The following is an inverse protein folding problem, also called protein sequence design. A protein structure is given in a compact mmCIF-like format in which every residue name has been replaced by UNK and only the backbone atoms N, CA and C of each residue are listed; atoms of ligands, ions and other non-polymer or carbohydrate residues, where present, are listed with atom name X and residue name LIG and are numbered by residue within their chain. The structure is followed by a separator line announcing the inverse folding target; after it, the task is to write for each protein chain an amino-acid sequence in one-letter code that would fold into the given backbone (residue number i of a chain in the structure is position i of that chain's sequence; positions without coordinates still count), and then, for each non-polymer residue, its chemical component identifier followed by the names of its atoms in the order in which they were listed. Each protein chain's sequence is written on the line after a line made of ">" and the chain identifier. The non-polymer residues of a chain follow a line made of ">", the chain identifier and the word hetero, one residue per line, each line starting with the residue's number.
data_IF_629521636437
#
_entry.id   IF_629521636437
#
_cell.length_a   1.000
_cell.length_b   1.000
_cell.length_c   1.000
_cell.angle_alpha   90.00
_cell.angle_beta   90.00
_cell.angle_gamma   90.00
#
_symmetry.space_group_name_H-M   'P 1'
#
loop_
_entity.id
_entity.type
_entity.pdbx_description
1 polymer ?
#
# COMPACT_ATOMS: atom_id res chain seq x y z
N UNK A 1 11.90 17.78 23.63
CA UNK A 1 11.42 16.68 22.48
C UNK A 1 12.72 16.47 21.54
N UNK A 2 12.51 14.93 21.09
CA UNK A 2 13.57 14.39 20.48
C UNK A 2 14.09 15.32 19.11
N UNK A 3 15.19 15.71 18.59
CA UNK A 3 15.51 17.03 17.31
C UNK A 3 14.59 15.96 16.40
N UNK A 4 14.94 14.57 16.17
CA UNK A 4 14.15 13.83 14.72
C UNK A 4 13.75 12.48 15.28
N UNK A 5 13.01 11.71 14.62
CA UNK A 5 12.69 10.09 14.51
C UNK A 5 12.32 9.90 12.83
N UNK A 6 12.53 8.37 12.82
CA UNK A 6 12.35 8.11 11.41
C UNK A 6 12.05 6.63 11.16
N UNK A 7 11.19 6.59 10.69
CA UNK A 7 10.13 5.13 10.08
C UNK A 7 10.40 4.83 8.75
N UNK A 8 10.59 3.30 9.01
CA UNK A 8 10.82 2.81 7.29
C UNK A 8 9.16 2.36 7.15
N UNK A 9 8.26 2.31 6.31
CA UNK A 9 7.41 1.78 5.83
C UNK A 9 7.17 0.70 4.54
N UNK A 10 7.12 -0.42 3.74
CA UNK A 10 7.26 -0.96 2.91
C UNK A 10 6.43 -0.50 1.91
N UNK A 11 6.55 -0.68 0.86
CA UNK A 11 5.70 -0.51 -0.19
C UNK A 11 4.65 -1.89 -0.33
N UNK A 12 3.34 -1.58 -0.77
CA UNK A 12 2.46 -2.21 -0.65
C UNK A 12 1.99 -2.88 -2.49
N UNK A 13 1.91 -3.79 -2.75
CA UNK A 13 1.08 -4.12 -3.90
C UNK A 13 -0.45 -4.76 -3.44
N UNK A 14 -1.30 -4.27 -3.92
CA UNK A 14 -2.82 -5.50 -4.13
C UNK A 14 -2.44 -5.76 -5.27
N UNK A 15 -2.95 -7.49 -4.83
CA UNK A 15 -3.10 -8.22 -5.89
C UNK A 15 -4.75 -8.19 -6.31
N UNK A 16 -5.61 -7.70 -5.27
CA UNK A 16 -7.08 -8.19 -6.03
C UNK A 16 -8.02 -7.64 -4.42
N UNK A 17 -8.28 -7.14 -4.72
CA UNK A 17 -9.72 -6.36 -3.10
C UNK A 17 -11.20 -6.33 -3.69
N UNK A 18 -11.96 -6.28 -2.54
CA UNK A 18 -13.15 -5.57 -2.71
C UNK A 18 -13.37 -4.57 -1.32
N UNK A 19 -13.69 -3.07 -2.24
CA UNK A 19 -14.52 -2.44 -1.21
C UNK A 19 -15.33 -2.45 -0.06
N UNK A 20 -14.86 -1.92 0.78
CA UNK A 20 -16.38 -2.08 2.33
C UNK A 20 -16.35 -0.76 2.88
N UNK A 21 -17.28 0.47 2.00
CA UNK A 21 -17.12 1.47 2.20
C UNK A 21 -18.09 1.79 4.07
N UNK A 22 -18.01 2.25 5.00
CA UNK A 22 -18.86 2.48 6.00
C UNK A 22 -18.07 4.78 6.49
N UNK A 23 -19.67 5.02 6.87
CA UNK A 23 -19.99 5.86 7.36
C UNK A 23 -18.50 6.52 8.79
N UNK A 24 -18.38 5.53 9.31
CA UNK A 24 -16.90 5.66 9.95
C UNK A 24 -15.58 5.31 9.55
N UNK A 25 -14.80 6.23 9.03
CA UNK A 25 -13.41 5.74 8.13
C UNK A 25 -12.47 4.61 9.45
N UNK A 26 -12.58 4.45 10.56
CA UNK A 26 -12.20 3.30 11.10
C UNK A 26 -12.63 1.78 10.75
N UNK A 27 -13.78 2.15 10.71
CA UNK A 27 -14.51 0.61 9.50
C UNK A 27 -14.40 0.54 8.43
N UNK A 28 -14.32 1.68 7.92
CA UNK A 28 -14.23 1.38 6.17
C UNK A 28 -12.65 0.62 5.86
N UNK A 29 -12.88 0.33 4.82
CA UNK A 29 -11.87 -0.45 4.54
C UNK A 29 -11.64 -1.53 2.92
N UNK A 30 -10.68 -2.92 3.37
CA UNK A 30 -10.96 -3.76 1.94
C UNK A 30 -10.77 -4.63 2.61
N UNK A 31 -11.25 -5.74 1.63
CA UNK A 31 -10.80 -7.01 1.93
C UNK A 31 -9.93 -7.45 0.42
N UNK A 32 -9.30 -8.47 0.71
CA UNK A 32 -7.90 -8.70 -0.35
C UNK A 32 -7.01 -9.32 0.14
N UNK A 33 -5.42 -9.38 -0.89
CA UNK A 33 -4.33 -9.47 -0.70
C UNK A 33 -3.81 -8.85 -1.42
N UNK A 34 -2.26 -8.74 -0.85
CA UNK A 34 -1.06 -7.99 -1.45
C UNK A 34 -0.17 -8.82 -1.00
N UNK A 35 1.37 -8.21 -1.26
CA UNK A 35 2.72 -8.25 -0.57
C UNK A 35 3.10 -7.00 -0.16
N UNK A 36 3.88 -6.89 0.69
CA UNK A 36 4.96 -5.69 0.91
C UNK A 36 6.25 -6.01 0.42
N UNK A 37 6.57 -4.77 0.59
CA UNK A 37 7.97 -4.18 -0.90
C UNK A 37 9.47 -4.41 0.52
N UNK A 38 10.44 -5.28 -0.31
CA UNK A 38 11.95 -4.49 0.99
C UNK A 38 11.89 -2.80 0.66
N UNK A 39 11.50 -2.64 -0.77
CA UNK A 39 11.54 -1.26 -1.18
C UNK A 39 10.72 -0.30 -0.51
N UNK A 40 10.37 0.58 -0.33
CA UNK A 40 9.42 1.17 0.49
C UNK A 40 9.62 2.79 0.39
N UNK A 41 9.22 3.41 2.00
CA UNK A 41 9.13 4.81 1.91
C UNK A 41 10.35 4.83 3.27
N UNK A 42 11.38 5.85 3.48
CA UNK A 42 11.98 6.14 4.91
C UNK A 42 10.81 7.58 5.10
N UNK A 43 10.13 7.88 6.08
CA UNK A 43 9.84 9.29 6.78
C UNK A 43 10.48 9.71 7.83
N UNK A 44 10.84 10.81 8.21
CA UNK A 44 11.70 11.37 8.82
C UNK A 44 10.95 12.94 9.19
N UNK A 45 10.54 12.65 10.18
CA UNK A 45 9.71 13.83 10.96
C UNK A 45 10.67 14.30 11.71
N UNK A 46 10.82 15.96 11.93
CA UNK A 46 11.24 16.62 12.72
C UNK A 46 10.46 17.81 13.20
N UNK A 47 10.62 18.36 14.81
CA UNK A 47 9.94 19.95 15.21
C UNK A 47 10.18 20.73 14.05
N UNK A 48 9.19 21.58 13.90
CA UNK A 48 9.40 23.01 13.27
C UNK A 48 9.88 24.10 14.20
N UNK A 49 9.61 25.15 13.92
CA UNK A 49 9.75 26.25 14.61
C UNK A 49 9.01 26.97 15.70
N UNK A 50 9.03 27.24 16.81
CA UNK A 50 7.39 27.71 17.46
C UNK A 50 6.58 28.22 16.84
N UNK A 51 7.12 29.00 16.10
CA UNK A 51 5.94 30.13 15.48
C UNK A 51 5.66 29.86 14.03
N UNK A 52 5.86 28.86 13.69
CA UNK A 52 5.76 27.99 12.43
C UNK A 52 4.20 27.56 12.42
N UNK A 53 2.81 27.83 11.73
CA UNK A 53 1.60 27.62 11.70
C UNK A 53 1.46 26.64 11.18
N UNK A 54 2.06 26.18 10.16
CA UNK A 54 1.78 25.08 9.26
C UNK A 54 3.30 24.13 8.89
N UNK A 55 2.57 22.79 8.11
CA UNK A 55 3.60 21.69 8.72
C UNK A 55 3.90 21.77 6.84
N UNK A 56 5.48 21.22 6.85
CA UNK A 56 5.94 21.12 5.73
C UNK A 56 6.38 19.23 5.17
N UNK A 57 5.25 18.96 4.19
CA UNK A 57 5.71 17.62 3.46
C UNK A 57 6.62 18.02 2.38
N UNK A 58 7.79 16.99 1.92
CA UNK A 58 8.37 16.85 1.14
C UNK A 58 8.82 15.29 0.92
N UNK A 59 9.05 14.75 -0.84
CA UNK A 59 9.28 13.37 -0.89
C UNK A 59 9.91 14.02 -1.78
N UNK A 60 11.29 13.39 -1.89
CA UNK A 60 12.31 13.43 -2.87
C UNK A 60 12.68 14.74 -2.85
N UNK A 61 13.28 15.36 -2.14
CA UNK A 61 13.44 16.64 -1.86
C UNK A 61 12.37 17.98 -2.93
N UNK A 62 11.30 17.79 -3.00
CA UNK A 62 10.27 18.40 -3.45
C UNK A 62 9.09 18.83 -2.80
N UNK A 63 8.70 19.19 -2.01
CA UNK A 63 7.16 19.98 -1.60
C UNK A 63 6.27 19.47 -2.29
N UNK A 64 4.93 18.99 -1.83
CA UNK A 64 4.00 18.06 -2.29
C UNK A 64 3.17 18.01 -0.83
N UNK A 65 1.72 18.22 -1.59
CA UNK A 65 0.51 18.06 -0.59
C UNK A 65 0.14 16.23 -0.72
N UNK A 66 0.23 15.95 0.51
CA UNK A 66 -0.41 14.17 0.87
C UNK A 66 -0.96 14.68 1.37
N UNK A 67 -2.59 14.73 1.48
CA UNK A 67 -3.83 14.99 2.72
C UNK A 67 -3.68 13.88 3.32
N UNK A 68 -3.63 12.21 3.45
CA UNK A 68 -3.28 11.57 4.24
C UNK A 68 -2.25 12.37 5.38
N UNK A 69 -1.06 12.67 4.99
CA UNK A 69 -0.02 12.93 5.96
C UNK A 69 -0.33 14.28 6.73
N UNK A 70 -1.02 15.45 6.24
CA UNK A 70 -1.73 16.32 6.82
C UNK A 70 -2.91 16.33 7.87
N UNK A 71 -4.05 15.05 7.60
CA UNK A 71 -4.87 14.90 8.31
C UNK A 71 -4.34 14.06 9.75
N UNK A 72 -3.18 13.26 9.13
CA UNK A 72 -2.07 12.85 10.47
C UNK A 72 -1.86 13.43 11.55
N UNK A 73 -1.25 14.81 10.87
CA UNK A 73 -0.61 15.40 12.04
C UNK A 73 -1.22 16.22 12.36
N UNK A 74 -2.81 16.68 12.01
CA UNK A 74 -3.45 17.61 12.59
C UNK A 74 -4.27 16.30 13.78
N UNK A 75 -4.67 15.49 13.61
CA UNK A 75 -5.35 14.59 14.48
C UNK A 75 -4.38 14.03 16.08
N UNK A 76 -3.05 14.18 15.55
CA UNK A 76 -1.78 14.32 16.31
C UNK A 76 -1.54 16.03 17.18
N UNK A 77 -2.51 16.24 16.61
CA UNK A 77 -1.91 17.91 17.20
C UNK A 77 -0.57 18.78 17.37
N UNK A 78 -0.29 17.91 15.44
CA UNK A 78 1.12 18.44 16.01
C UNK A 78 1.45 19.51 14.66
N UNK A 79 2.48 20.41 14.35
CA UNK A 79 3.56 20.72 13.07
C UNK A 79 4.16 20.16 13.23
N UNK A 80 4.50 20.03 12.30
CA UNK A 80 6.26 19.44 12.08
C UNK A 80 6.63 19.24 10.03
N UNK A 81 7.68 19.14 10.18
CA UNK A 81 8.59 18.96 9.04
C UNK A 81 8.45 17.26 8.77
N UNK A 82 7.80 17.02 7.00
CA UNK A 82 7.89 15.67 7.33
C UNK A 82 8.41 15.33 5.95
N UNK A 83 10.04 14.90 5.99
CA UNK A 83 10.51 14.30 4.24
C UNK A 83 10.95 12.60 4.42
N UNK A 84 10.38 13.01 3.17
CA UNK A 84 10.56 11.41 2.89
C UNK A 84 11.47 11.21 1.69
N UNK A 85 11.90 9.81 1.63
CA UNK A 85 12.73 9.52 0.23
C UNK A 85 11.98 8.24 -0.14
N UNK A 86 11.61 7.78 -1.11
CA UNK A 86 10.75 6.71 -1.83
C UNK A 86 11.79 5.65 -3.23
N UNK A 87 11.77 4.64 -2.46
CA UNK A 87 12.29 3.74 -3.89
C UNK A 87 11.57 3.53 -4.69
N UNK A 88 10.07 3.69 -4.79
CA UNK A 88 8.41 3.69 -5.44
C UNK A 88 8.31 4.79 -5.97
N UNK A 89 7.62 4.42 -7.17
CA UNK A 89 6.85 5.78 -7.97
C UNK A 89 5.34 6.20 -6.65
N UNK A 90 5.50 7.62 -7.02
CA UNK A 90 4.12 8.05 -6.50
C UNK A 90 3.02 7.91 -7.60
N UNK A 91 1.81 7.46 -7.10
CA UNK A 91 0.53 6.64 -8.12
C UNK A 91 0.82 5.26 -8.97
N UNK A 92 1.79 4.85 -8.87
CA UNK A 92 1.90 3.63 -9.51
C UNK A 92 1.57 2.33 -8.86
N UNK A 93 0.30 2.22 -8.02
CA UNK A 93 -0.06 1.10 -6.86
C UNK A 93 0.96 0.58 -5.83
N UNK A 94 1.86 1.30 -5.32
CA UNK A 94 2.50 1.12 -4.27
C UNK A 94 2.03 1.50 -3.00
N UNK A 95 1.32 2.11 -3.00
CA UNK A 95 0.55 2.54 -1.44
C UNK A 95 1.13 3.57 -1.13
N UNK A 96 1.84 4.58 -1.89
CA UNK A 96 2.89 5.30 -0.90
C UNK A 96 2.40 6.12 -0.20
N UNK A 97 1.04 7.19 -0.47
CA UNK A 97 0.52 7.88 0.79
C UNK A 97 0.11 7.03 2.22
N UNK A 98 -0.31 6.04 1.49
CA UNK A 98 -0.03 5.31 3.53
C UNK A 98 0.90 4.88 3.51
N UNK A 99 1.69 4.41 2.94
CA UNK A 99 3.49 4.65 3.40
C UNK A 99 3.65 6.36 4.56
N UNK A 100 3.54 7.23 3.76
CA UNK A 100 3.69 8.24 4.34
C UNK A 100 2.92 8.86 5.35
N UNK A 101 1.70 8.59 5.51
CA UNK A 101 0.89 8.73 6.73
C UNK A 101 1.38 7.57 7.95
N UNK A 102 1.61 6.57 7.22
CA UNK A 102 1.84 5.60 8.67
C UNK A 102 3.22 6.11 9.11
N UNK A 103 4.55 5.96 8.20
CA UNK A 103 5.58 6.17 8.65
C UNK A 103 5.62 8.04 9.54
N UNK A 104 4.82 8.73 9.26
CA UNK A 104 4.54 10.26 9.88
C UNK A 104 3.78 9.58 11.11
N UNK A 105 2.77 9.13 11.24
CA UNK A 105 2.33 8.35 12.62
C UNK A 105 3.45 7.96 13.60
N UNK A 106 4.01 7.22 13.34
CA UNK A 106 4.72 6.89 13.91
C UNK A 106 6.20 7.34 14.37
N UNK A 107 6.45 8.32 13.68
CA UNK A 107 7.99 9.28 13.91
C UNK A 107 7.90 10.34 14.48
N UNK A 108 6.14 10.99 14.25
CA UNK A 108 5.59 11.91 15.00
C UNK A 108 5.00 11.39 16.47
N UNK A 109 4.56 10.50 16.69
CA UNK A 109 4.46 9.86 17.89
C UNK A 109 6.31 9.79 18.98
N UNK A 110 6.65 9.56 18.17
CA UNK A 110 8.17 9.60 18.88
C UNK A 110 8.66 10.59 18.86
N UNK A 111 8.67 12.14 18.27
CA UNK A 111 8.97 13.43 18.30
C UNK A 111 8.53 13.74 19.19
N UNK A 112 7.15 14.24 19.33
CA UNK A 112 6.69 15.05 19.97
C UNK A 112 5.84 14.07 21.29
N UNK A 113 5.75 12.84 21.22
CA UNK A 113 5.89 11.81 22.49
C UNK A 113 4.35 11.97 22.66
N UNK A 114 3.48 11.85 21.67
CA UNK A 114 1.90 11.44 21.95
C UNK A 114 1.52 10.22 22.63
N UNK A 115 2.65 9.01 23.01
CA UNK A 115 2.63 8.21 24.09
C UNK A 115 1.04 7.32 23.41
N UNK A 116 0.99 7.14 22.06
CA UNK A 116 -0.06 6.01 21.31
C UNK A 116 0.76 4.59 21.21
N UNK A 117 0.07 4.41 21.45
CA UNK A 117 0.34 2.40 21.30
C UNK A 117 0.23 2.64 19.54
N UNK A 118 0.66 1.06 18.79
CA UNK A 118 0.91 0.67 17.59
C UNK A 118 -0.65 0.74 17.05
N UNK A 119 -1.74 0.33 17.76
CA UNK A 119 -2.66 0.31 16.57
C UNK A 119 -3.56 1.56 16.75
N UNK A 120 -3.18 2.21 17.64
CA UNK A 120 -3.64 3.47 17.52
C UNK A 120 -3.20 4.62 16.56
N UNK A 121 -1.91 4.37 16.42
CA UNK A 121 -0.91 5.09 15.31
C UNK A 121 -1.66 4.32 13.93
N UNK A 122 -1.48 3.19 13.62
CA UNK A 122 -2.39 2.68 12.50
C UNK A 122 -3.48 3.11 12.22
N UNK A 123 -4.20 3.01 13.51
CA UNK A 123 -5.75 3.49 13.08
C UNK A 123 -5.40 5.22 12.66
N UNK A 124 -4.73 6.06 13.12
CA UNK A 124 -4.94 7.34 13.27
C UNK A 124 -4.53 7.54 11.19
N UNK A 125 -3.37 6.29 10.99
CA UNK A 125 -3.07 6.50 9.39
C UNK A 125 -3.97 5.87 8.66
N UNK A 126 -4.26 5.28 8.97
CA UNK A 126 -5.81 4.10 8.00
C UNK A 126 -6.93 5.30 8.09
N UNK A 127 -7.41 6.14 8.92
CA UNK A 127 -8.24 6.35 8.96
C UNK A 127 -8.27 7.79 8.05
N UNK A 128 -6.99 8.37 8.08
CA UNK A 128 -6.60 9.54 7.30
C UNK A 128 -6.47 8.90 5.90
N UNK A 129 -6.06 7.75 5.08
CA UNK A 129 -6.32 7.26 4.15
C UNK A 129 -8.20 7.13 3.03
N UNK A 130 -8.53 6.96 3.98
CA UNK A 130 -9.66 6.67 4.00
C UNK A 130 -10.70 7.77 4.00
N UNK A 131 -10.22 8.88 4.67
CA UNK A 131 -10.84 10.25 4.70
C UNK A 131 -10.38 11.02 3.18
N UNK A 132 -9.68 10.55 2.78
CA UNK A 132 -8.46 11.65 1.71
C UNK A 132 -8.91 10.32 0.57
N UNK A 133 -9.71 9.45 0.79
CA UNK A 133 -10.19 8.29 -0.45
C UNK A 133 -8.96 7.90 -1.20
N UNK A 134 -7.54 7.57 -0.80
CA UNK A 134 -6.33 7.40 -1.62
C UNK A 134 -5.95 6.25 -1.04
N UNK A 135 -7.01 5.64 -0.18
CA UNK A 135 -6.58 4.42 -0.14
C UNK A 135 -7.77 3.36 1.18
N UNK A 136 -7.91 1.81 1.07
CA UNK A 136 -8.68 1.35 1.89
C UNK A 136 -8.16 0.30 2.02
N UNK A 137 -6.77 0.00 2.58
CA UNK A 137 -6.14 -1.17 3.18
C UNK A 137 -4.51 -1.28 2.86
N UNK A 138 -4.07 -0.50 2.54
CA UNK A 138 -2.63 -0.12 2.47
C UNK A 138 -1.62 0.12 3.39
N UNK A 139 -2.38 0.60 4.45
CA UNK A 139 -1.76 0.83 5.90
C UNK A 139 -1.63 -0.36 6.98
N UNK A 140 -3.00 -0.60 7.02
CA UNK A 140 -2.86 -2.39 7.28
C UNK A 140 -2.31 -3.30 6.81
N UNK A 141 -2.04 -3.46 5.65
CA UNK A 141 -1.15 -4.17 5.10
C UNK A 141 0.26 -4.49 5.24
N UNK A 142 0.79 -2.49 5.07
CA UNK A 142 2.33 -2.37 5.58
C UNK A 142 2.54 -2.48 7.06
N UNK A 143 1.88 -2.34 7.53
CA UNK A 143 1.85 -2.59 9.33
C UNK A 143 2.40 -3.92 9.55
N UNK A 144 1.35 -4.92 8.82
CA UNK A 144 1.26 -6.39 9.25
C UNK A 144 2.54 -7.06 8.21
N UNK A 145 3.07 -6.49 7.16
CA UNK A 145 4.58 -7.06 6.53
C UNK A 145 3.82 -8.58 5.64
N UNK A 146 5.01 -9.26 5.14
CA UNK A 146 4.74 -10.10 4.28
C UNK A 146 3.93 -10.31 3.44
N UNK A 147 3.02 -11.42 3.29
CA UNK A 147 2.07 -11.30 2.28
C UNK A 147 0.81 -11.61 3.11
N UNK A 148 0.28 -9.89 3.35
CA UNK A 148 -1.15 -10.07 4.14
C UNK A 148 -2.88 -10.48 3.30
N UNK A 149 -3.06 -11.24 3.87
CA UNK A 149 -4.69 -11.35 3.40
C UNK A 149 -5.88 -10.44 4.42
N UNK A 150 -6.28 -9.67 3.85
CA UNK A 150 -7.77 -8.65 4.18
C UNK A 150 -9.04 -9.53 4.64
N UNK A 151 -9.18 -10.63 5.56
CA UNK A 151 -10.54 -11.28 5.94
C UNK A 151 -11.55 -10.61 5.92
N UNK A 152 -11.20 -9.40 7.12
CA UNK A 152 -12.61 -8.40 7.28
C UNK A 152 -12.10 -6.85 7.06
N UNK A 153 -12.80 -5.74 6.63
CA UNK A 153 -12.55 -4.46 6.37
C UNK A 153 -12.23 -3.83 7.55
N UNK A 154 -11.80 -2.74 7.63
CA UNK A 154 -11.48 -1.36 8.36
C UNK A 154 -9.81 -1.42 8.85
N UNK A 155 -9.58 -0.61 10.06
CA UNK A 155 -8.52 -0.08 10.83
C UNK A 155 -8.07 -1.26 11.93
N UNK A 156 -6.99 -1.43 12.26
CA UNK A 156 -6.93 -2.41 13.66
C UNK A 156 -7.82 -3.21 14.62
N UNK A 157 -8.98 -2.56 15.02
CA UNK A 157 -9.97 -2.77 16.02
C UNK A 157 -11.20 -3.58 15.60
N UNK A 158 -11.01 -2.96 14.08
CA UNK A 158 -12.21 -3.49 13.27
C UNK A 158 -11.59 -5.04 12.77
N UNK A 159 -10.59 -5.00 11.84
CA UNK A 159 -10.54 -5.84 11.05
C UNK A 159 -10.02 -7.30 11.04
N UNK A 160 -9.91 -7.96 10.47
CA UNK A 160 -8.70 -9.50 10.62
C UNK A 160 -7.86 -9.34 9.52
N UNK A 161 -6.67 -9.89 10.16
CA UNK A 161 -5.69 -10.27 9.11
C UNK A 161 -5.39 -11.86 8.61
N UNK A 162 -4.96 -12.05 8.01
CA UNK A 162 -3.92 -13.68 8.06
C UNK A 162 -2.92 -13.19 7.05
N UNK A 163 -2.08 -14.46 6.83
CA UNK A 163 -1.16 -13.74 5.73
C UNK A 163 -0.47 -15.33 5.05
N UNK A 164 -0.29 -15.41 4.11
CA UNK A 164 0.34 -16.61 3.09
C UNK A 164 1.73 -16.31 3.62
N UNK A 165 1.84 -17.68 3.97
CA UNK A 165 3.51 -17.90 4.89
C UNK A 165 4.44 -18.58 4.15
N UNK A 166 4.79 -17.50 3.12
CA UNK A 166 5.41 -17.41 2.11
C UNK A 166 6.73 -16.06 1.94
N UNK A 167 7.61 -16.31 1.66
CA UNK A 167 8.44 -15.08 0.82
C UNK A 167 8.78 -15.39 -0.73
N UNK A 168 8.79 -13.79 -1.41
CA UNK A 168 8.77 -13.93 -2.77
C UNK A 168 10.37 -13.28 -3.04
N UNK A 169 10.73 -13.40 -4.08
CA UNK A 169 11.65 -12.09 -4.73
C UNK A 169 10.71 -11.58 -5.60
N UNK A 170 10.77 -10.60 -5.87
CA UNK A 170 9.65 -9.81 -6.42
C UNK A 170 10.35 -8.99 -7.63
N UNK A 171 9.75 -8.81 -8.72
CA UNK A 171 10.30 -7.60 -9.81
C UNK A 171 9.05 -7.16 -10.37
N UNK A 172 9.29 -5.66 -10.72
CA UNK A 172 8.40 -4.99 -11.05
C UNK A 172 8.54 -3.90 -11.87
N UNK A 173 8.08 -3.74 -13.00
CA UNK A 173 7.99 -2.25 -14.05
C UNK A 173 6.77 -1.53 -13.96
N UNK A 174 6.83 -0.16 -13.68
CA UNK A 174 5.88 0.69 -13.78
C UNK A 174 5.83 1.43 -15.21
N UNK A 175 4.61 1.41 -15.82
CA UNK A 175 5.02 2.42 -16.94
C UNK A 175 3.52 3.68 -16.53
N UNK A 176 3.29 3.84 -15.95
CA UNK A 176 2.22 5.41 -15.44
C UNK A 176 1.15 5.14 -14.16
N UNK A 177 1.11 5.95 -14.20
CA UNK A 177 -0.36 6.23 -12.55
C UNK A 177 -1.89 5.89 -13.23
N UNK A 178 -2.29 5.39 -12.46
CA UNK A 178 -3.62 5.48 -12.72
C UNK A 178 -4.65 5.82 -11.43
N UNK A 179 -5.73 6.61 -11.65
CA UNK A 179 -6.72 7.15 -10.44
C UNK A 179 -7.44 5.79 -10.06
N UNK A 180 -6.82 6.07 -8.50
CA UNK A 180 -7.72 5.02 -7.61
C UNK A 180 -9.20 5.90 -7.34
N UNK A 181 -9.37 7.19 -7.25
CA UNK A 181 -10.42 7.61 -7.13
C UNK A 181 -11.35 7.09 -8.26
N UNK A 182 -11.05 7.33 -9.67
CA UNK A 182 -11.99 6.81 -10.83
C UNK A 182 -12.63 5.85 -10.78
N UNK A 183 -11.61 4.73 -10.18
CA UNK A 183 -11.36 3.03 -10.26
C UNK A 183 -12.85 3.21 -9.00
N UNK A 184 -12.63 3.22 -7.77
CA UNK A 184 -13.43 3.60 -6.59
C UNK A 184 -14.56 4.15 -7.21
N UNK A 185 -15.01 5.13 -7.86
CA UNK A 185 -16.37 5.73 -8.18
C UNK A 185 -17.05 5.28 -9.04
N UNK A 186 -16.35 4.27 -9.66
CA UNK A 186 -17.04 3.24 -10.97
C UNK A 186 -18.29 2.43 -10.10
N UNK A 187 -19.10 1.59 -10.70
CA UNK A 187 -19.60 0.21 -10.91
C UNK A 187 -18.75 -0.68 -9.71
N UNK A 188 -18.86 -0.42 -8.22
CA UNK A 188 -17.90 -1.43 -7.76
C UNK A 188 -18.65 -3.00 -7.51
N UNK A 189 -19.52 -3.20 -7.85
CA UNK A 189 -20.58 -4.30 -8.07
C UNK A 189 -19.75 -5.51 -8.40
N UNK A 190 -19.04 -5.36 -9.52
CA UNK A 190 -18.48 -6.22 -10.38
C UNK A 190 -17.19 -6.37 -9.61
N UNK A 191 -16.81 -5.49 -9.32
CA UNK A 191 -15.40 -5.07 -8.43
C UNK A 191 -15.13 -5.83 -7.36
N UNK A 192 -16.05 -5.92 -6.18
CA UNK A 192 -16.84 -6.31 -5.30
C UNK A 192 -16.76 -8.24 -5.22
N UNK A 193 -17.90 -8.38 -6.09
CA UNK A 193 -17.83 -10.16 -6.67
C UNK A 193 -16.56 -10.52 -7.00
N UNK A 194 -16.39 -10.11 -8.25
CA UNK A 194 -14.78 -10.70 -8.53
C UNK A 194 -13.58 -10.55 -7.23
N UNK A 195 -13.40 -9.56 -6.34
CA UNK A 195 -12.89 -9.27 -4.86
C UNK A 195 -12.70 -10.73 -3.87
N UNK A 196 -14.64 -10.73 -4.14
CA UNK A 196 -14.72 -12.16 -2.92
C UNK A 196 -14.39 -13.25 -3.50
N UNK A 197 -14.66 -13.46 -4.70
CA UNK A 197 -14.33 -14.72 -5.50
C UNK A 197 -12.73 -14.94 -5.14
N UNK A 198 -11.87 -14.19 -5.92
CA UNK A 198 -10.32 -13.91 -5.24
C UNK A 198 -9.95 -14.05 -3.78
N UNK A 199 -10.56 -13.56 -2.79
CA UNK A 199 -10.10 -13.98 -1.27
C UNK A 199 -10.82 -15.14 -1.17
N UNK A 200 -12.04 -16.09 -1.55
CA UNK A 200 -12.32 -17.24 -1.18
C UNK A 200 -11.34 -18.28 -1.91
N UNK A 201 -10.77 -17.96 -3.28
CA UNK A 201 -9.94 -19.03 -3.00
C UNK A 201 -8.78 -19.19 -2.95
N UNK A 202 -8.02 -17.79 -2.53
CA UNK A 202 -6.79 -17.53 -1.89
C UNK A 202 -7.01 -18.01 -0.31
N UNK A 203 -7.81 -18.28 0.49
CA UNK A 203 -8.43 -18.68 1.97
C UNK A 203 -8.32 -19.91 1.64
N UNK A 204 -8.85 -20.50 0.70
CA UNK A 204 -8.73 -22.32 0.82
C UNK A 204 -7.39 -22.99 0.46
N UNK A 205 -6.81 -21.77 -0.28
CA UNK A 205 -5.80 -22.37 -0.85
C UNK A 205 -4.36 -21.42 -0.82
N UNK A 206 -3.92 -20.90 0.29
CA UNK A 206 -3.13 -19.31 1.22
C UNK A 206 -1.34 -19.91 0.68
N UNK A 207 -1.51 -19.82 -1.15
CA UNK A 207 0.07 -20.20 -1.30
C UNK A 207 -0.10 -19.10 -2.73
N UNK A 208 1.51 -18.72 -3.16
CA UNK A 208 1.87 -17.48 -3.49
C UNK A 208 1.25 -17.70 -5.29
N UNK A 209 1.26 -19.18 -5.76
CA UNK A 209 0.22 -19.56 -6.86
C UNK A 209 -0.69 -19.34 -6.92
N UNK A 210 -2.06 -19.61 -6.17
CA UNK A 210 -3.15 -18.93 -5.76
C UNK A 210 -3.20 -17.90 -5.49
N UNK A 211 -2.44 -17.05 -5.48
CA UNK A 211 -2.47 -15.39 -5.27
C UNK A 211 -1.95 -14.93 -6.98
N UNK A 212 -1.24 -15.41 -7.41
CA UNK A 212 -0.66 -14.77 -8.63
C UNK A 212 -1.85 -15.12 -9.45
N UNK A 213 -2.80 -16.51 -10.01
CA UNK A 213 -3.51 -16.63 -10.02
C UNK A 213 -5.04 -15.80 -9.56
N UNK A 214 -5.34 -15.66 -8.64
CA UNK A 214 -6.53 -14.87 -8.18
C UNK A 214 -5.93 -13.52 -8.60
N UNK A 215 -5.15 -12.65 -8.82
CA UNK A 215 -4.87 -11.63 -9.06
C UNK A 215 -4.95 -11.32 -10.72
N UNK A 216 -4.66 -12.12 -11.52
CA UNK A 216 -4.90 -12.35 -12.61
C UNK A 216 -6.00 -11.78 -13.18
N UNK A 217 -6.67 -13.24 -12.62
CA UNK A 217 -8.43 -13.31 -12.78
C UNK A 217 -9.28 -11.80 -12.46
N UNK A 218 -8.81 -11.82 -11.50
CA UNK A 218 -9.56 -10.50 -10.89
C UNK A 218 -9.42 -9.34 -11.23
N UNK A 219 -7.99 -9.02 -11.76
CA UNK A 219 -7.19 -7.74 -13.37
C UNK A 219 -8.00 -7.80 -14.35
N UNK A 220 -8.35 -8.93 -14.85
CA UNK A 220 -9.41 -9.28 -15.91
C UNK A 220 -10.98 -8.73 -15.78
N UNK A 221 -11.40 -9.37 -14.65
CA UNK A 221 -13.06 -9.93 -14.42
C UNK A 221 -12.76 -7.87 -13.80
N UNK A 222 -12.43 -7.13 -13.09
CA UNK A 222 -12.55 -6.33 -12.82
C UNK A 222 -12.40 -5.12 -14.30
N UNK A 223 -11.91 -5.02 -15.39
CA UNK A 223 -12.01 -4.49 -16.64
C UNK A 223 -10.63 -3.66 -15.97
N UNK A 224 -9.60 -4.12 -15.53
CA UNK A 224 -8.57 -2.95 -14.83
C UNK A 224 -7.47 -3.08 -15.80
N UNK A 225 -6.72 -3.82 -16.29
CA UNK A 225 -6.43 -4.31 -17.69
C UNK A 225 -5.87 -3.14 -18.63
N UNK A 226 -4.77 -1.93 -18.80
CA UNK A 226 -4.89 -1.20 -19.88
C UNK A 226 -4.09 -2.62 -20.95
N UNK A 227 -3.58 -1.75 -22.28
CA UNK A 227 -3.35 -2.77 -23.27
C UNK A 227 -1.99 -3.16 -22.77
N UNK A 228 -0.80 -2.28 -22.22
CA UNK A 228 0.20 -2.73 -21.95
C UNK A 228 0.82 -3.65 -21.33
N UNK A 229 0.01 -3.13 -19.82
CA UNK A 229 0.20 -4.16 -19.02
C UNK A 229 -0.58 -5.38 -19.69
N UNK A 230 -1.30 -5.76 -19.60
CA UNK A 230 -1.93 -7.21 -20.61
C UNK A 230 -0.91 -8.29 -21.59
N UNK A 231 -0.20 -6.98 -22.38
CA UNK A 231 0.92 -7.58 -23.37
C UNK A 231 2.14 -8.37 -22.33
N UNK A 232 2.82 -7.07 -21.50
CA UNK A 232 3.85 -7.41 -20.52
C UNK A 232 3.24 -8.44 -19.28
N UNK A 233 2.35 -8.89 -19.15
CA UNK A 233 1.89 -9.92 -18.47
C UNK A 233 2.01 -11.79 -19.48
N UNK A 234 1.27 -11.52 -20.70
CA UNK A 234 1.30 -12.23 -21.47
C UNK A 234 2.60 -12.42 -22.27
N UNK A 235 3.74 -11.57 -21.95
CA UNK A 235 5.12 -11.83 -22.33
C UNK A 235 5.79 -12.67 -21.44
N UNK A 236 5.59 -12.01 -19.94
CA UNK A 236 5.78 -13.37 -18.95
C UNK A 236 5.62 -14.78 -18.60
N UNK A 237 4.29 -14.69 -19.22
CA UNK A 237 3.82 -16.28 -19.35
C UNK A 237 4.24 -16.77 -20.67
N UNK A 238 4.41 -16.34 -21.42
CA UNK A 238 5.35 -17.21 -22.52
C UNK A 238 6.67 -17.85 -22.40
N UNK A 239 7.13 -17.45 -21.29
CA UNK A 239 8.54 -17.64 -20.63
C UNK A 239 8.38 -18.20 -19.31
N UNK A 240 6.93 -18.90 -19.02
CA UNK A 240 6.09 -19.48 -17.95
C UNK A 240 6.36 -18.71 -16.56
N UNK A 241 7.12 -17.47 -16.48
CA UNK A 241 6.75 -16.63 -15.27
C UNK A 241 5.46 -16.67 -14.78
N UNK A 242 5.46 -15.93 -13.67
CA UNK A 242 4.21 -15.90 -12.98
C UNK A 242 4.44 -13.88 -12.79
N UNK A 243 2.93 -13.38 -13.40
CA UNK A 243 3.23 -12.05 -13.60
C UNK A 243 1.51 -11.77 -12.83
N UNK A 244 1.61 -10.18 -12.22
CA UNK A 244 0.06 -9.68 -12.28
C UNK A 244 -0.16 -8.17 -12.59
N UNK A 245 -1.32 -7.50 -12.80
CA UNK A 245 -1.17 -6.44 -12.41
C UNK A 245 -0.87 -5.61 -10.91
N UNK A 246 -0.62 -4.46 -10.34
CA UNK A 246 -0.38 -4.03 -9.28
C UNK A 246 -1.84 -3.45 -9.44
N UNK A 247 -2.79 -3.64 -8.44
CA UNK A 247 -4.04 -3.03 -8.64
C UNK A 247 -3.72 -1.44 -8.48
N UNK A 248 -4.69 -0.54 -9.00
CA UNK A 248 -4.87 0.99 -8.67
C UNK A 248 -3.59 1.69 -9.45
N UNK A 249 -2.47 0.98 -10.46
CA UNK A 249 -1.14 1.58 -11.20
C UNK A 249 -1.27 1.08 -12.25
N UNK A 250 -0.48 1.28 -13.34
CA UNK A 250 -0.28 1.09 -14.92
C UNK A 250 1.37 0.37 -14.05
N UNK A 251 0.90 -1.12 -13.46
CA UNK A 251 2.69 -1.79 -13.21
C UNK A 251 2.23 -3.12 -13.13
N UNK A 252 3.02 -3.73 -13.63
CA UNK A 252 3.21 -5.30 -13.31
C UNK A 252 3.97 -5.57 -12.52
N UNK A 253 4.10 -6.41 -11.58
CA UNK A 253 4.59 -7.45 -10.70
C UNK A 253 4.89 -8.67 -11.07
N UNK A 254 6.16 -9.59 -10.81
CA UNK A 254 6.06 -11.03 -11.00
C UNK A 254 7.16 -11.46 -9.88
N UNK A 255 6.43 -12.30 -9.95
CA UNK A 255 7.55 -13.54 -8.79
C UNK A 255 8.58 -14.02 -9.30
N UNK A 256 9.73 -14.40 -8.66
CA UNK A 256 11.01 -14.80 -9.41
C UNK A 256 11.59 -13.66 -10.21
N UNK A 257 12.07 -14.46 -11.35
CA UNK A 257 12.43 -13.88 -12.13
C UNK A 257 11.76 -13.66 -13.64
N UNK A 258 10.67 -13.38 -13.81
CA UNK A 258 9.60 -13.60 -14.77
C UNK A 258 10.25 -12.55 -15.52
N UNK A 259 9.68 -11.29 -15.33
CA UNK A 259 10.26 -9.59 -16.53
C UNK A 259 11.23 -10.00 -16.96
N UNK A 260 12.09 -10.14 -16.08
CA UNK A 260 14.03 -10.22 -16.67
C UNK A 260 13.85 -11.35 -17.56
N UNK A 261 13.39 -12.48 -17.44
CA UNK A 261 13.26 -13.40 -17.87
C UNK A 261 12.42 -13.42 -19.56
N UNK A 262 11.71 -12.35 -19.55
CA UNK A 262 10.71 -12.07 -21.05
C UNK A 262 11.97 -11.08 -21.44
N UNK A 263 12.79 -10.30 -21.00
CA UNK A 263 13.46 -9.40 -21.80
C UNK A 263 13.13 -8.21 -21.12
N UNK A 264 12.25 -7.66 -20.17
CA UNK A 264 12.51 -6.18 -19.23
C UNK A 264 13.86 -6.02 -18.56
N UNK A 265 13.14 -5.03 -18.41
CA UNK A 265 14.75 -4.26 -17.48
C UNK A 265 13.81 -3.68 -15.84
N UNK A 266 13.33 -4.82 -14.90
CA UNK A 266 12.48 -4.90 -14.02
C UNK A 266 13.47 -4.54 -12.74
N UNK A 267 12.92 -3.21 -11.78
CA UNK A 267 12.92 -3.12 -10.52
C UNK A 267 12.93 -4.33 -10.00
N UNK A 268 14.03 -4.58 -9.11
CA UNK A 268 13.81 -5.81 -7.97
C UNK A 268 14.38 -5.87 -6.93
N UNK A 269 13.15 -6.85 -6.14
CA UNK A 269 12.97 -6.21 -4.28
C UNK A 269 12.33 -7.95 -4.26
N UNK A 270 12.38 -8.41 -2.82
CA UNK A 270 11.78 -8.78 -2.06
C UNK A 270 10.45 -8.67 -0.99
N UNK A 271 9.33 -9.59 -0.59
CA UNK A 271 8.62 -9.45 0.36
C UNK A 271 9.20 -8.62 1.36
N UNK A 272 8.54 -7.88 2.61
CA UNK A 272 9.08 -7.42 3.71
C UNK A 272 8.22 -7.93 4.83
N UNK A 273 8.92 -8.79 5.56
CA UNK A 273 8.30 -9.77 6.72
C UNK A 273 7.69 -9.20 7.89
N UNK A 274 8.24 -7.91 8.16
CA UNK A 274 8.18 -7.24 9.29
C UNK A 274 6.91 -5.79 9.54
N UNK A 275 6.85 -5.95 8.32
CA UNK A 275 6.00 -4.47 8.59
C UNK A 275 6.72 -3.03 8.37
N UNK A 276 5.68 -1.85 8.95
CA UNK A 276 6.30 -0.82 8.92
C UNK A 276 6.91 -0.84 10.45
N UNK A 277 8.38 -0.37 10.64
CA UNK A 277 9.08 0.29 11.62
C UNK A 277 9.96 1.56 11.80
N UNK A 278 9.96 1.92 13.55
CA UNK A 278 10.52 2.69 13.65
C UNK A 278 12.24 2.81 13.51
N UNK A 279 13.01 3.35 13.20
CA UNK A 279 14.75 3.36 12.94
C UNK A 279 15.11 3.63 14.36
#
# INVERSE_FOLDING_TARGET
>A
MREEATAFVPGHITGFFSAHPADDPTMAGSRGAGLTLTDGVTVTVEPVAEEASESIVILDGEMIEIEPVDIVLETLDVVARVEAESDLPLGAGFGISGAMALGTALAANRVFGCKLSRNELVTIAHGAEVQAGTGLGDVVAQDCGGIPIRLEPGGPQENKLDAIPARARVEYVSFGELSTADVLAGDTDQLTAAGKEALSRVVEEPTLLSFMYASRLFAREAELLTEEVAHTIGDVTDVNGQASMAMLGETVFALGTGLSDAGYEPSVCATHPAGALLR
#
